data_IF_201648737785
#
_entry.id   IF_201648737785
#
_cell.length_a   1.000
_cell.length_b   1.000
_cell.length_c   1.000
_cell.angle_alpha   90.00
_cell.angle_beta   90.00
_cell.angle_gamma   90.00
#
_symmetry.space_group_name_H-M   'P 1'
#
loop_
_entity.id
_entity.type
_entity.pdbx_description
1 polymer ?
#
# COMPACT_ATOMS: atom_id res chain seq x y z
N UNK A 1 52.25 -45.11 28.03
CA UNK A 1 51.28 -44.93 26.79
C UNK A 1 50.44 -43.72 27.24
N UNK A 2 50.94 -42.48 25.95
CA UNK A 2 50.52 -41.20 25.84
C UNK A 2 49.28 -41.62 25.55
N UNK A 3 48.38 -40.92 26.49
CA UNK A 3 46.49 -41.12 26.23
C UNK A 3 46.19 -40.27 24.88
N UNK A 4 45.63 -40.82 23.92
CA UNK A 4 45.16 -40.54 22.65
C UNK A 4 44.05 -38.99 22.94
N UNK A 5 44.59 -38.28 22.28
CA UNK A 5 43.48 -36.94 22.46
C UNK A 5 42.03 -37.12 22.19
N UNK A 6 41.24 -37.17 23.11
CA UNK A 6 39.67 -37.29 22.65
C UNK A 6 39.15 -35.97 21.94
N UNK A 7 38.18 -36.35 21.05
CA UNK A 7 37.63 -35.42 19.97
C UNK A 7 36.73 -34.23 21.18
N UNK A 8 37.02 -33.26 20.36
CA UNK A 8 36.61 -31.72 21.14
C UNK A 8 35.65 -30.83 19.67
N UNK A 9 34.88 -29.82 20.48
CA UNK A 9 34.44 -28.98 19.22
C UNK A 9 35.49 -27.89 19.42
N UNK A 10 36.08 -27.17 18.57
CA UNK A 10 36.83 -26.37 18.18
C UNK A 10 35.60 -24.50 18.66
N UNK A 11 34.44 -24.88 18.03
CA UNK A 11 33.30 -23.68 18.17
C UNK A 11 32.21 -24.16 18.10
N UNK A 12 31.44 -23.24 19.39
CA UNK A 12 30.03 -23.75 18.98
C UNK A 12 28.94 -23.66 17.89
N UNK A 13 28.30 -24.39 17.86
CA UNK A 13 27.03 -24.37 16.60
C UNK A 13 26.41 -23.19 16.73
N UNK A 14 26.65 -22.05 16.10
CA UNK A 14 25.88 -20.88 15.31
C UNK A 14 24.64 -21.43 15.30
N UNK A 15 23.89 -20.19 15.87
CA UNK A 15 22.21 -20.11 15.97
C UNK A 15 22.04 -19.17 14.26
N UNK A 16 21.33 -19.63 13.27
CA UNK A 16 21.05 -18.92 11.80
C UNK A 16 19.85 -18.63 11.90
N UNK A 17 19.38 -17.22 11.28
CA UNK A 17 18.17 -17.21 10.70
C UNK A 17 18.56 -16.56 9.29
N UNK A 18 17.29 -17.49 8.60
CA UNK A 18 17.09 -17.29 7.09
C UNK A 18 15.95 -17.45 6.65
N UNK A 19 15.66 -16.39 5.47
CA UNK A 19 14.61 -16.20 4.75
C UNK A 19 13.92 -17.83 4.22
N UNK A 20 12.93 -17.69 4.05
CA UNK A 20 12.01 -19.11 3.66
C UNK A 20 12.68 -19.09 1.85
N UNK A 21 12.73 -20.29 1.45
CA UNK A 21 13.32 -20.61 -0.07
C UNK A 21 14.82 -20.29 0.05
N UNK A 22 15.67 -19.94 0.73
CA UNK A 22 16.91 -19.86 0.94
C UNK A 22 17.94 -21.03 1.17
N UNK A 23 18.91 -21.50 0.61
CA UNK A 23 19.79 -22.59 1.47
C UNK A 23 20.80 -21.92 2.80
N UNK A 24 20.83 -22.59 3.41
CA UNK A 24 21.49 -22.49 4.65
C UNK A 24 22.24 -23.89 4.65
N UNK A 25 23.84 -23.72 5.69
CA UNK A 25 24.58 -24.40 6.13
C UNK A 25 25.21 -24.58 8.26
N UNK A 26 24.71 -25.45 8.74
CA UNK A 26 25.25 -25.49 9.44
C UNK A 26 26.82 -25.97 9.86
N UNK A 27 27.88 -25.45 10.18
CA UNK A 27 28.86 -25.88 10.04
C UNK A 27 29.70 -26.30 12.18
N UNK A 28 30.10 -27.50 11.85
CA UNK A 28 30.48 -28.49 12.69
C UNK A 28 31.86 -28.77 12.97
N UNK A 29 32.81 -28.26 13.63
CA UNK A 29 34.43 -28.62 13.90
C UNK A 29 35.07 -29.42 14.28
N UNK A 30 35.49 -30.17 14.77
CA UNK A 30 35.88 -31.26 15.37
C UNK A 30 37.33 -31.10 15.61
N UNK A 31 37.84 -31.21 16.43
CA UNK A 31 39.65 -31.99 16.49
C UNK A 31 39.48 -33.20 17.20
N UNK A 32 40.72 -33.77 16.59
CA UNK A 32 40.88 -35.58 17.41
C UNK A 32 39.82 -36.23 17.31
N UNK A 33 39.21 -36.10 16.23
CA UNK A 33 37.93 -37.26 15.76
C UNK A 33 38.36 -38.38 15.01
N UNK A 34 39.51 -38.94 15.03
CA UNK A 34 40.17 -40.10 14.75
C UNK A 34 39.08 -41.23 14.41
N UNK A 35 38.64 -42.33 14.80
CA UNK A 35 37.87 -42.96 14.82
C UNK A 35 36.06 -42.73 14.68
N UNK A 36 36.10 -41.89 15.64
CA UNK A 36 34.89 -41.63 16.17
C UNK A 36 34.01 -41.11 15.14
N UNK A 37 32.67 -40.96 14.83
CA UNK A 37 31.33 -40.22 14.12
C UNK A 37 31.06 -39.52 14.45
N UNK A 38 30.70 -37.92 13.48
CA UNK A 38 29.72 -36.99 13.92
C UNK A 38 28.35 -37.45 13.07
N UNK A 39 27.14 -36.79 13.90
CA UNK A 39 25.67 -37.43 13.70
C UNK A 39 24.67 -36.12 13.81
N UNK A 40 24.60 -35.54 12.34
CA UNK A 40 23.82 -34.50 12.59
C UNK A 40 22.10 -35.23 13.35
N UNK A 41 21.46 -34.43 14.36
CA UNK A 41 19.78 -34.53 14.57
C UNK A 41 19.19 -33.59 14.92
N UNK A 42 17.66 -33.50 14.26
CA UNK A 42 17.22 -32.74 14.40
C UNK A 42 16.34 -32.64 16.09
N UNK A 43 16.81 -31.83 16.51
CA UNK A 43 16.81 -31.96 18.26
C UNK A 43 15.28 -32.04 18.53
N UNK A 44 14.37 -31.29 18.17
CA UNK A 44 12.85 -31.42 18.64
C UNK A 44 12.29 -32.07 18.23
N UNK A 45 12.61 -32.88 17.08
CA UNK A 45 11.72 -33.92 16.79
C UNK A 45 12.77 -35.80 17.25
N UNK A 46 13.81 -35.22 17.22
CA UNK A 46 14.78 -36.43 17.72
C UNK A 46 14.88 -37.07 16.43
N UNK A 47 14.93 -36.69 15.42
CA UNK A 47 14.82 -37.13 14.01
C UNK A 47 16.41 -37.33 13.87
N UNK A 48 17.15 -38.65 13.47
CA UNK A 48 18.49 -38.29 12.65
C UNK A 48 18.41 -38.15 11.61
N UNK A 49 19.36 -37.05 10.90
CA UNK A 49 19.24 -36.82 9.79
C UNK A 49 20.32 -37.28 8.92
N UNK A 50 21.75 -37.74 9.96
CA UNK A 50 22.75 -38.13 9.03
C UNK A 50 23.75 -38.48 10.18
N UNK A 51 24.41 -39.44 9.58
CA UNK A 51 25.65 -40.02 10.19
C UNK A 51 27.09 -40.02 9.23
N UNK A 52 27.83 -39.77 10.16
CA UNK A 52 28.93 -39.36 9.26
C UNK A 52 28.51 -39.35 7.84
N UNK A 53 28.85 -39.91 6.57
CA UNK A 53 28.86 -39.36 5.00
C UNK A 53 27.33 -39.75 4.42
N UNK A 54 26.35 -40.50 6.14
CA UNK A 54 25.41 -41.32 4.97
C UNK A 54 24.29 -40.16 5.93
N UNK A 55 23.23 -39.77 4.64
CA UNK A 55 22.28 -39.30 5.25
C UNK A 55 20.92 -40.51 5.66
N UNK A 56 20.47 -40.22 6.59
CA UNK A 56 19.42 -41.11 7.53
C UNK A 56 17.85 -40.66 6.73
N UNK A 57 17.70 -39.39 6.99
CA UNK A 57 16.41 -38.70 6.73
C UNK A 57 16.32 -38.84 5.72
N UNK A 58 14.88 -39.35 4.86
CA UNK A 58 14.69 -38.85 3.66
C UNK A 58 13.98 -37.78 3.24
N UNK A 59 14.75 -37.01 3.27
CA UNK A 59 14.56 -35.64 2.86
C UNK A 59 15.52 -34.98 1.78
N UNK A 60 15.10 -35.04 0.65
CA UNK A 60 16.15 -34.53 -0.64
C UNK A 60 16.71 -33.58 -0.52
N UNK A 61 15.90 -32.09 0.44
CA UNK A 61 16.55 -30.93 0.50
C UNK A 61 17.65 -31.01 1.68
N UNK A 62 18.14 -32.38 2.92
CA UNK A 62 19.02 -32.17 3.15
C UNK A 62 20.61 -32.88 2.67
N UNK A 63 21.79 -32.27 2.82
CA UNK A 63 23.08 -32.51 2.31
C UNK A 63 23.96 -32.60 3.13
N UNK A 64 24.76 -33.56 3.45
CA UNK A 64 25.62 -33.37 4.51
C UNK A 64 27.15 -33.54 3.58
N UNK A 65 28.14 -32.88 3.85
CA UNK A 65 29.52 -32.38 2.95
C UNK A 65 30.75 -32.40 4.39
N UNK A 66 31.91 -32.91 3.88
CA UNK A 66 32.51 -32.85 5.10
C UNK A 66 34.07 -32.44 4.30
N UNK A 67 34.88 -32.05 5.03
CA UNK A 67 36.41 -31.83 4.40
C UNK A 67 37.61 -33.06 4.45
N UNK A 68 36.54 -34.67 4.92
CA UNK A 68 37.87 -35.10 5.45
C UNK A 68 38.43 -34.95 6.56
N UNK A 69 39.05 -34.07 7.62
CA UNK A 69 39.66 -33.76 8.26
C UNK A 69 38.84 -33.32 9.94
N UNK A 70 37.86 -32.26 9.66
CA UNK A 70 37.59 -31.87 11.10
C UNK A 70 36.23 -30.75 10.88
N UNK A 71 35.90 -30.79 9.58
CA UNK A 71 34.70 -30.34 9.36
C UNK A 71 33.65 -30.81 8.97
N UNK A 72 32.00 -30.56 9.07
CA UNK A 72 31.12 -31.50 9.00
C UNK A 72 30.22 -30.78 8.97
N UNK A 73 29.47 -30.82 7.62
CA UNK A 73 28.17 -29.31 7.52
C UNK A 73 27.13 -30.12 7.18
N UNK A 74 26.01 -29.56 7.48
CA UNK A 74 24.47 -30.24 7.42
C UNK A 74 23.84 -29.20 6.53
N UNK A 75 24.03 -29.19 4.86
CA UNK A 75 22.97 -28.18 4.36
C UNK A 75 21.83 -28.35 4.33
N UNK A 76 20.98 -27.21 4.35
CA UNK A 76 19.47 -27.40 4.03
C UNK A 76 19.04 -26.63 3.21
N UNK A 77 18.58 -27.28 1.96
CA UNK A 77 17.82 -26.46 0.75
C UNK A 77 16.88 -25.60 0.44
N UNK A 78 16.40 -24.66 0.48
CA UNK A 78 15.14 -24.36 -0.41
C UNK A 78 14.30 -24.18 1.38
N UNK A 79 15.00 -24.06 2.48
CA UNK A 79 14.52 -23.80 3.47
C UNK A 79 12.92 -23.63 4.06
N UNK A 80 12.17 -24.06 4.45
CA UNK A 80 10.48 -24.06 4.53
C UNK A 80 10.82 -23.82 6.35
N UNK A 81 9.63 -23.29 6.05
CA UNK A 81 8.80 -22.45 8.13
C UNK A 81 8.90 -24.18 8.96
N UNK A 82 8.95 -25.58 8.50
CA UNK A 82 9.05 -26.85 9.34
C UNK A 82 10.27 -27.00 9.15
N UNK A 83 11.33 -26.45 8.58
CA UNK A 83 12.81 -26.93 9.23
C UNK A 83 12.91 -26.13 10.28
N UNK A 84 12.47 -24.90 10.59
CA UNK A 84 12.89 -24.22 12.10
C UNK A 84 13.08 -25.26 13.00
N UNK A 85 13.99 -25.29 14.28
CA UNK A 85 14.01 -25.32 15.36
C UNK A 85 15.55 -25.94 15.67
N UNK A 86 15.98 -26.85 16.36
CA UNK A 86 17.20 -26.82 17.09
C UNK A 86 17.91 -28.28 16.53
N UNK A 87 19.07 -27.96 15.56
CA UNK A 87 19.95 -28.97 15.22
C UNK A 87 21.23 -29.29 16.19
N UNK A 88 21.69 -30.89 16.27
CA UNK A 88 22.27 -30.52 16.96
C UNK A 88 23.60 -31.64 15.89
N UNK A 89 24.42 -30.98 16.35
CA UNK A 89 25.93 -32.04 16.07
C UNK A 89 26.18 -32.64 17.37
N UNK A 90 26.34 -34.31 17.02
CA UNK A 90 26.99 -34.73 18.04
C UNK A 90 28.03 -35.76 17.50
N UNK A 91 28.84 -36.04 18.30
CA UNK A 91 29.83 -37.29 18.58
C UNK A 91 29.64 -38.21 19.43
N UNK A 92 29.96 -39.70 18.89
CA UNK A 92 29.64 -40.82 19.40
C UNK A 92 30.75 -41.29 20.50
N UNK A 93 31.12 -40.18 21.13
CA UNK A 93 31.95 -40.58 22.98
C UNK A 93 31.03 -41.22 23.45
N UNK A 94 32.18 -41.71 24.74
CA UNK A 94 31.89 -42.37 25.80
C UNK A 94 32.02 -41.23 27.15
N UNK A 95 31.55 -40.41 27.99
CA UNK A 95 30.08 -40.35 27.34
C UNK A 95 30.00 -39.57 26.32
N UNK A 96 28.59 -39.26 25.96
CA UNK A 96 28.52 -38.50 24.20
C UNK A 96 28.45 -36.97 24.03
N UNK A 97 29.26 -36.60 23.76
CA UNK A 97 29.64 -34.72 23.30
C UNK A 97 28.53 -34.67 22.12
N UNK A 98 28.29 -33.57 22.52
CA UNK A 98 27.69 -32.63 21.40
C UNK A 98 27.08 -31.21 21.67
N UNK A 99 26.63 -30.29 20.79
CA UNK A 99 26.22 -29.23 20.49
C UNK A 99 25.36 -28.63 19.74
N UNK A 100 24.78 -27.47 20.29
CA UNK A 100 22.96 -26.99 19.85
C UNK A 100 23.44 -26.13 19.05
N UNK A 101 22.12 -26.10 17.80
CA UNK A 101 22.68 -24.63 17.31
C UNK A 101 21.15 -24.35 16.77
N UNK A 102 20.17 -23.19 16.80
CA UNK A 102 18.53 -23.26 16.07
C UNK A 102 18.68 -22.61 14.50
N UNK A 103 17.74 -23.29 14.08
CA UNK A 103 17.70 -22.53 12.82
C UNK A 103 16.12 -21.52 13.20
N UNK A 104 16.12 -19.95 12.77
CA UNK A 104 15.15 -19.34 12.67
C UNK A 104 14.87 -19.13 11.51
N UNK A 105 13.26 -19.45 11.10
CA UNK A 105 12.46 -19.33 9.39
C UNK A 105 12.26 -18.16 9.68
N UNK A 106 12.64 -17.13 8.60
CA UNK A 106 11.65 -15.37 8.67
C UNK A 106 10.93 -15.64 7.02
N UNK A 107 10.19 -14.94 7.40
CA UNK A 107 8.79 -14.57 5.86
C UNK A 107 9.07 -13.76 6.00
N UNK A 108 9.53 -12.83 4.41
CA UNK A 108 8.83 -11.27 4.33
C UNK A 108 6.93 -11.11 4.14
N UNK A 109 6.84 -10.16 4.56
CA UNK A 109 5.28 -9.62 4.68
C UNK A 109 4.78 -9.68 3.25
N UNK A 110 3.93 -9.79 3.12
CA UNK A 110 3.13 -10.66 2.19
C UNK A 110 1.39 -10.24 2.08
N UNK A 111 1.11 -9.01 1.05
CA UNK A 111 -0.98 -8.45 1.29
C UNK A 111 -1.42 -9.55 0.53
N UNK A 112 -2.35 -10.01 0.78
CA UNK A 112 -3.51 -10.69 0.66
C UNK A 112 -4.19 -9.68 0.07
N UNK A 113 -4.81 -10.98 -1.21
CA UNK A 113 -5.51 -10.20 -1.96
C UNK A 113 -7.21 -9.89 -1.91
N UNK A 114 -7.64 -9.39 -2.50
CA UNK A 114 -8.91 -8.24 -2.12
C UNK A 114 -10.04 -9.73 -1.87
N UNK A 115 -10.34 -10.55 -2.16
CA UNK A 115 -11.23 -11.48 -2.17
C UNK A 115 -11.25 -12.21 -0.71
N UNK A 116 -10.29 -11.96 0.38
CA UNK A 116 -10.11 -11.93 1.53
C UNK A 116 -10.35 -10.69 2.05
N UNK A 117 -10.23 -9.50 1.85
CA UNK A 117 -10.61 -8.15 2.12
C UNK A 117 -11.80 -6.96 1.58
N UNK A 118 -12.74 -8.11 1.32
CA UNK A 118 -13.68 -7.96 0.65
C UNK A 118 -14.75 -6.83 1.03
N UNK A 119 -14.46 -6.06 2.42
CA UNK A 119 -15.51 -5.13 2.49
C UNK A 119 -14.84 -3.79 2.86
N UNK A 120 -14.22 -3.34 1.82
CA UNK A 120 -14.24 -1.80 1.68
C UNK A 120 -14.16 -1.29 0.53
N UNK A 121 -15.40 -0.54 0.13
CA UNK A 121 -15.19 0.60 -0.67
C UNK A 121 -14.48 1.45 -0.54
N UNK A 122 -13.90 1.80 -1.51
CA UNK A 122 -13.19 3.21 -1.24
C UNK A 122 -13.77 4.50 -2.11
N UNK A 123 -15.30 4.06 -1.72
CA UNK A 123 -15.99 4.73 -2.93
C UNK A 123 -17.16 5.41 -1.68
N UNK A 124 -17.69 6.55 -1.22
CA UNK A 124 -18.69 7.05 -0.21
C UNK A 124 -19.23 8.13 -0.85
N UNK A 125 -20.38 8.45 -0.21
CA UNK A 125 -21.11 10.05 -0.23
C UNK A 125 -20.27 10.63 0.67
N UNK A 126 -20.61 12.12 0.27
CA UNK A 126 -19.99 12.86 1.57
C UNK A 126 -20.80 12.89 2.76
N UNK A 127 -19.99 13.19 3.83
CA UNK A 127 -20.86 13.02 4.99
C UNK A 127 -20.86 11.17 5.38
N UNK A 128 -20.76 10.66 4.72
CA UNK A 128 -21.02 9.12 4.62
C UNK A 128 -19.41 8.67 5.36
N UNK A 129 -19.74 6.96 5.46
CA UNK A 129 -18.31 6.45 5.90
C UNK A 129 -17.39 5.32 5.32
N UNK A 130 -16.36 5.51 4.66
CA UNK A 130 -15.46 4.74 3.85
C UNK A 130 -14.50 3.67 4.91
N UNK A 131 -14.34 2.29 4.62
CA UNK A 131 -13.34 1.21 5.72
C UNK A 131 -12.52 0.81 4.42
N UNK A 132 -11.21 0.83 4.55
CA UNK A 132 -9.99 0.08 4.06
C UNK A 132 -9.55 -0.25 4.68
N UNK A 133 -9.91 -1.75 3.99
CA UNK A 133 -9.02 -2.98 4.94
C UNK A 133 -7.77 -3.53 4.10
N UNK A 134 -7.08 -3.84 5.14
CA UNK A 134 -5.77 -4.34 4.11
C UNK A 134 -4.78 -5.51 5.44
N UNK A 135 -4.64 -6.52 5.11
CA UNK A 135 -4.22 -7.50 5.81
C UNK A 135 -2.91 -8.03 5.13
N UNK A 136 -2.06 -8.53 6.16
CA UNK A 136 -1.01 -9.06 5.42
C UNK A 136 -0.34 -10.37 6.29
N UNK A 137 0.55 -11.03 5.95
CA UNK A 137 1.07 -12.45 6.16
C UNK A 137 2.49 -12.14 6.23
N UNK A 138 3.05 -13.25 7.08
CA UNK A 138 4.49 -13.28 7.11
C UNK A 138 5.34 -13.69 8.23
N UNK A 139 6.45 -13.69 8.54
CA UNK A 139 6.79 -14.51 10.18
C UNK A 139 8.38 -13.33 10.63
N UNK A 140 8.33 -12.65 11.41
CA UNK A 140 7.13 -12.53 12.54
C UNK A 140 5.38 -12.09 11.68
N UNK A 141 5.04 -12.13 12.51
CA UNK A 141 3.43 -11.63 11.95
C UNK A 141 3.66 -9.83 11.56
N UNK A 142 3.28 -9.32 10.44
CA UNK A 142 3.31 -8.17 9.89
C UNK A 142 2.31 -6.81 10.74
N UNK A 143 2.90 -6.13 11.13
CA UNK A 143 2.12 -4.57 11.48
C UNK A 143 1.67 -3.73 10.47
N UNK A 144 0.37 -3.22 10.33
CA UNK A 144 -0.22 -2.53 8.76
C UNK A 144 -0.42 -1.53 9.50
N UNK A 145 0.41 -0.41 8.92
CA UNK A 145 -0.27 1.44 9.16
C UNK A 145 -0.47 1.78 7.77
N UNK A 146 -1.31 2.88 7.86
CA UNK A 146 -1.98 3.44 6.67
C UNK A 146 -1.51 5.39 6.81
N UNK A 147 -0.87 5.61 5.51
CA UNK A 147 -0.69 6.54 5.39
C UNK A 147 -0.94 7.24 3.74
N UNK A 148 -1.57 8.52 3.86
CA UNK A 148 -1.42 9.47 2.69
C UNK A 148 -0.51 9.55 1.81
N UNK A 149 -0.60 9.36 0.48
CA UNK A 149 0.59 9.98 -0.81
C UNK A 149 1.09 10.90 -0.42
N UNK A 150 -0.04 11.92 -0.49
CA UNK A 150 0.07 13.11 -0.70
C UNK A 150 0.55 14.15 0.52
N UNK A 151 0.98 12.97 1.82
CA UNK A 151 1.89 13.28 2.61
C UNK A 151 1.18 14.53 3.67
N UNK A 152 -0.11 14.18 3.64
CA UNK A 152 -1.28 15.14 4.30
C UNK A 152 -1.31 14.09 5.46
N UNK A 153 -1.83 14.75 6.28
CA UNK A 153 -2.62 14.08 7.51
C UNK A 153 -3.83 13.34 7.23
N UNK A 154 -3.97 12.29 7.80
CA UNK A 154 -5.37 11.13 7.90
C UNK A 154 -6.15 12.12 8.94
N UNK A 155 -7.21 12.76 8.25
CA UNK A 155 -8.50 13.17 9.41
C UNK A 155 -9.36 12.05 10.11
N UNK A 156 -9.28 11.82 11.27
CA UNK A 156 -10.00 10.86 11.73
C UNK A 156 -11.01 11.66 13.00
N UNK A 157 -12.65 11.37 12.25
CA UNK A 157 -13.15 12.12 12.85
C UNK A 157 -14.43 10.89 13.85
N UNK A 158 -14.75 11.07 15.10
CA UNK A 158 -15.33 10.37 16.44
C UNK A 158 -16.68 10.90 16.38
N UNK A 159 -17.57 9.81 16.88
CA UNK A 159 -18.66 10.82 17.36
C UNK A 159 -18.42 11.11 18.46
N UNK A 160 -19.48 12.30 18.46
CA UNK A 160 -19.53 13.73 19.34
C UNK A 160 -18.28 14.90 18.69
N UNK A 161 -18.06 15.08 17.20
CA UNK A 161 -17.29 16.44 16.52
C UNK A 161 -15.63 16.33 17.59
N UNK A 162 -14.94 15.27 17.85
CA UNK A 162 -13.43 15.28 17.96
C UNK A 162 -13.02 14.51 16.39
N UNK A 163 -12.33 15.75 16.50
CA UNK A 163 -11.34 15.41 15.18
C UNK A 163 -10.07 14.96 15.76
N UNK A 164 -8.95 14.16 14.66
CA UNK A 164 -7.78 13.73 15.28
C UNK A 164 -6.77 13.65 13.62
N UNK A 165 -6.28 14.72 13.56
CA UNK A 165 -5.09 14.56 12.03
C UNK A 165 -3.72 13.58 12.66
N UNK A 166 -3.20 12.79 11.96
CA UNK A 166 -2.20 11.90 12.35
C UNK A 166 -1.74 11.72 11.00
N UNK A 167 -0.53 11.71 11.25
CA UNK A 167 0.50 11.32 9.92
C UNK A 167 0.78 10.03 9.47
N UNK A 168 0.22 9.12 10.27
CA UNK A 168 0.08 7.60 10.14
C UNK A 168 -0.81 7.13 10.91
N UNK A 169 -1.59 5.55 10.21
CA UNK A 169 -2.54 5.05 11.24
C UNK A 169 -2.40 3.58 11.36
N UNK A 170 -1.97 3.41 12.50
CA UNK A 170 -1.74 1.39 12.47
C UNK A 170 -2.86 0.88 12.73
N UNK A 171 -3.29 -0.33 12.03
CA UNK A 171 -3.78 -1.16 12.13
C UNK A 171 -4.30 -1.57 10.76
N UNK A 172 -5.14 -3.04 10.86
CA UNK A 172 -5.83 -3.63 9.38
C UNK A 172 -6.66 -2.41 8.34
N UNK A 173 -7.90 -1.93 9.35
CA UNK A 173 -8.97 -1.50 9.05
C UNK A 173 -8.94 -0.31 9.22
N UNK A 174 -8.86 0.78 8.08
CA UNK A 174 -9.03 2.25 8.31
C UNK A 174 -10.17 2.58 8.24
N UNK A 175 -11.03 3.44 8.72
CA UNK A 175 -12.44 3.41 9.09
C UNK A 175 -12.61 5.28 8.89
N UNK A 176 -12.73 5.96 7.88
CA UNK A 176 -13.24 6.74 7.63
C UNK A 176 -14.28 7.88 7.86
N UNK A 177 -14.94 8.37 8.81
CA UNK A 177 -16.56 8.77 9.09
C UNK A 177 -16.69 9.92 8.96
N UNK A 178 -17.78 10.44 8.70
CA UNK A 178 -18.16 11.78 8.20
C UNK A 178 -17.47 12.01 6.92
N UNK A 179 -17.11 11.44 5.92
CA UNK A 179 -16.14 11.71 5.16
C UNK A 179 -16.34 13.13 4.12
N UNK A 180 -14.98 14.02 3.82
CA UNK A 180 -14.93 15.18 3.45
C UNK A 180 -14.53 15.34 2.25
N UNK A 181 -14.70 16.05 1.14
CA UNK A 181 -14.09 16.15 -0.14
C UNK A 181 -12.93 15.99 0.28
N UNK A 182 -12.32 16.68 1.15
CA UNK A 182 -10.13 16.94 1.41
C UNK A 182 -9.91 15.59 2.21
N UNK A 183 -10.70 14.44 2.23
CA UNK A 183 -10.41 13.55 2.88
C UNK A 183 -9.96 12.38 1.31
N UNK A 184 -10.41 12.94 -0.07
CA UNK A 184 -9.72 12.21 -1.48
C UNK A 184 -8.52 11.89 -1.25
N UNK A 185 -8.21 11.08 -2.27
CA UNK A 185 -6.90 10.82 -2.85
C UNK A 185 -6.61 9.31 -2.42
N UNK A 186 -5.11 8.92 -2.12
CA UNK A 186 -4.70 7.85 -2.42
C UNK A 186 -3.61 7.45 -0.79
N UNK A 187 -4.51 6.77 -0.61
CA UNK A 187 -3.99 6.19 0.32
C UNK A 187 -2.98 4.78 0.61
N UNK A 188 -1.81 4.28 0.89
CA UNK A 188 -1.42 3.40 1.07
C UNK A 188 -1.48 2.62 2.58
N UNK A 189 -1.82 1.33 2.25
CA UNK A 189 -1.63 0.25 3.31
C UNK A 189 -0.01 0.11 3.23
N UNK A 190 0.57 -0.21 4.69
CA UNK A 190 2.06 -0.31 4.26
C UNK A 190 2.30 -1.77 5.29
N UNK A 191 2.90 -2.68 4.91
CA UNK A 191 2.69 -4.17 5.49
C UNK A 191 4.35 -3.90 6.38
N UNK A 192 4.88 -4.52 7.59
CA UNK A 192 6.29 -4.38 7.87
C UNK A 192 5.78 -5.79 8.98
N UNK A 193 7.27 -6.55 9.00
CA UNK A 193 7.70 -7.64 9.86
C UNK A 193 9.38 -7.15 10.18
N UNK A 194 9.57 -6.19 9.73
CA UNK A 194 11.40 -6.17 10.09
C UNK A 194 12.08 -6.77 8.97
N UNK A 195 11.51 -7.89 8.45
CA UNK A 195 12.06 -8.90 7.15
C UNK A 195 11.78 -7.77 5.82
N UNK A 196 13.41 -7.62 4.77
CA UNK A 196 12.89 -7.37 3.72
C UNK A 196 12.58 -7.81 3.05
N UNK A 197 11.48 -7.44 1.51
CA UNK A 197 11.16 -6.04 1.36
C UNK A 197 9.91 -5.33 2.11
N UNK A 198 10.33 -3.92 2.00
CA UNK A 198 8.76 -3.49 3.05
C UNK A 198 7.60 -3.44 1.53
N UNK A 199 6.56 -4.06 1.41
CA UNK A 199 5.50 -3.65 0.75
C UNK A 199 4.05 -3.01 1.14
N UNK A 200 3.70 -2.85 0.21
CA UNK A 200 2.39 -1.56 0.38
C UNK A 200 1.94 -1.78 -0.77
N UNK A 201 0.50 -1.41 -0.37
CA UNK A 201 -0.82 -1.60 -1.13
C UNK A 201 -1.42 -0.27 -1.59
N UNK A 202 -1.58 -0.04 -3.04
CA UNK A 202 -2.65 1.67 -3.49
C UNK A 202 -4.21 1.33 -2.87
N UNK A 203 -5.04 2.39 -2.21
CA UNK A 203 -6.19 2.47 -2.38
C UNK A 203 -6.35 3.89 -2.78
N UNK A 204 -7.87 4.20 -3.24
CA UNK A 204 -8.34 5.09 -3.93
C UNK A 204 -9.08 5.72 -3.10
N UNK A 205 -9.43 6.95 -2.39
CA UNK A 205 -10.65 7.18 -1.95
C UNK A 205 -11.21 7.86 -2.96
N UNK A 206 -12.24 8.04 -2.77
CA UNK A 206 -13.34 8.89 -3.31
C UNK A 206 -14.91 9.25 -2.95
N UNK A 207 -14.82 10.73 -2.84
CA UNK A 207 -16.14 11.10 -2.53
C UNK A 207 -17.17 11.66 -2.92
N UNK A 208 -18.33 10.86 -3.29
CA UNK A 208 -19.44 11.57 -3.78
C UNK A 208 -20.13 12.61 -3.50
N UNK A 209 -20.63 13.67 -3.93
CA UNK A 209 -21.40 14.67 -3.77
C UNK A 209 -22.10 15.36 -4.78
N UNK A 210 -22.95 16.14 -4.95
CA UNK A 210 -23.49 16.85 -6.20
C UNK A 210 -23.16 18.57 -6.39
N UNK A 211 -22.73 18.17 -7.29
CA UNK A 211 -22.58 19.74 -8.34
C UNK A 211 -22.67 20.79 -7.61
N UNK A 212 -21.17 21.07 -7.35
CA UNK A 212 -21.34 23.69 -6.85
C UNK A 212 -20.51 24.14 -7.69
N UNK A 213 -21.33 25.06 -8.11
CA UNK A 213 -21.45 26.21 -8.56
C UNK A 213 -20.64 27.18 -8.19
N UNK A 214 -19.47 27.72 -8.13
CA UNK A 214 -18.94 29.37 -8.00
C UNK A 214 -19.02 30.74 -9.05
N UNK A 215 -19.49 31.10 -9.32
CA UNK A 215 -19.47 32.46 -10.67
C UNK A 215 -18.49 33.61 -9.90
N UNK A 216 -17.18 33.65 -10.40
CA UNK A 216 -16.26 34.59 -10.31
C UNK A 216 -17.16 36.07 -10.40
N UNK A 217 -17.23 36.40 -11.14
CA UNK A 217 -18.13 37.71 -11.10
C UNK A 217 -19.38 37.77 -11.87
N UNK A 218 -20.61 37.84 -11.24
CA UNK A 218 -21.98 37.59 -11.50
C UNK A 218 -22.41 38.73 -12.27
N UNK A 219 -21.89 40.07 -12.43
CA UNK A 219 -22.28 41.15 -12.95
C UNK A 219 -20.43 41.65 -14.07
N UNK A 220 -21.26 41.62 -15.53
CA UNK A 220 -19.88 41.93 -16.72
C UNK A 220 -20.49 42.75 -17.61
N UNK A 221 -19.58 44.09 -17.85
CA UNK A 221 -19.98 45.08 -18.77
C UNK A 221 -18.68 44.77 -19.43
N UNK A 222 -19.09 44.80 -20.68
CA UNK A 222 -18.40 45.11 -21.38
C UNK A 222 -18.44 45.67 -23.04
N UNK A 223 -17.75 47.07 -23.30
CA UNK A 223 -18.23 47.44 -24.65
C UNK A 223 -18.69 46.47 -25.75
N UNK A 224 -19.58 47.35 -27.00
CA UNK A 224 -19.88 46.40 -28.05
C UNK A 224 -18.08 46.56 -28.83
N UNK A 225 -18.79 45.06 -29.96
CA UNK A 225 -17.14 44.95 -30.77
C UNK A 225 -16.19 44.27 -29.49
N UNK A 226 -16.06 44.16 -28.73
CA UNK A 226 -15.63 43.68 -27.39
C UNK A 226 -15.47 42.13 -27.68
N UNK A 227 -14.49 41.43 -26.80
CA UNK A 227 -14.92 39.78 -26.09
C UNK A 227 -14.75 39.62 -25.20
N UNK A 228 -15.77 39.50 -24.43
CA UNK A 228 -15.58 39.03 -23.08
C UNK A 228 -15.49 37.33 -22.67
N UNK A 229 -15.27 37.09 -21.40
CA UNK A 229 -14.85 35.70 -20.81
C UNK A 229 -15.87 35.41 -19.45
N UNK A 230 -16.82 34.75 -19.53
CA UNK A 230 -17.63 34.56 -18.36
C UNK A 230 -17.13 33.04 -18.23
N UNK A 231 -16.48 33.29 -16.21
CA UNK A 231 -15.73 32.09 -15.71
C UNK A 231 -17.03 31.43 -14.74
N UNK A 232 -17.15 30.34 -14.64
CA UNK A 232 -17.58 29.34 -13.52
C UNK A 232 -17.22 28.77 -12.92
N UNK A 233 -16.73 28.07 -11.94
CA UNK A 233 -16.10 27.02 -10.97
C UNK A 233 -17.05 26.15 -10.63
N UNK A 234 -16.85 24.76 -10.89
CA UNK A 234 -17.46 24.07 -10.63
C UNK A 234 -16.65 22.82 -9.71
N UNK A 235 -17.68 22.10 -9.16
CA UNK A 235 -16.88 21.14 -7.99
C UNK A 235 -17.96 20.41 -7.68
N UNK A 236 -17.39 18.73 -8.46
CA UNK A 236 -18.22 18.03 -8.65
C UNK A 236 -17.26 16.12 -8.44
N UNK A 237 -18.14 15.39 -7.91
CA UNK A 237 -18.30 13.97 -7.86
C UNK A 237 -18.89 13.52 -8.00
N UNK A 238 -19.33 11.84 -8.54
CA UNK A 238 -18.90 11.47 -9.82
C UNK A 238 -18.59 13.19 -10.78
N UNK A 239 -17.72 13.37 -11.68
CA UNK A 239 -17.47 13.88 -12.85
C UNK A 239 -18.68 14.34 -13.47
N UNK A 240 -18.84 15.81 -13.12
CA UNK A 240 -20.88 15.98 -13.90
C UNK A 240 -20.25 16.95 -15.58
N UNK A 241 -21.48 16.48 -16.03
CA UNK A 241 -21.93 17.14 -17.14
C UNK A 241 -22.23 18.86 -16.93
N UNK A 242 -21.74 20.02 -18.05
CA UNK A 242 -21.59 21.03 -18.11
C UNK A 242 -22.06 21.92 -19.07
N UNK A 243 -22.79 22.44 -19.09
CA UNK A 243 -23.10 23.39 -20.27
C UNK A 243 -23.93 24.53 -19.88
N UNK A 244 -23.48 25.62 -21.00
CA UNK A 244 -23.81 26.83 -20.79
C UNK A 244 -25.57 27.13 -21.62
N UNK A 245 -26.16 27.84 -20.65
CA UNK A 245 -27.48 28.30 -21.11
C UNK A 245 -27.80 29.94 -21.14
N UNK A 246 -28.83 30.38 -22.14
CA UNK A 246 -29.64 31.60 -21.93
C UNK A 246 -30.24 31.54 -20.64
N UNK A 247 -30.50 33.33 -20.13
CA UNK A 247 -31.37 32.89 -18.97
C UNK A 247 -33.24 32.60 -19.56
N UNK A 248 -33.39 32.95 -20.77
CA UNK A 248 -34.15 32.62 -21.70
C UNK A 248 -34.42 31.22 -22.00
N UNK A 249 -33.73 30.01 -21.46
CA UNK A 249 -33.29 28.74 -21.62
C UNK A 249 -32.93 28.09 -22.58
N UNK A 250 -32.62 28.81 -23.89
CA UNK A 250 -31.76 28.38 -24.77
C UNK A 250 -30.56 27.48 -24.22
N UNK A 251 -30.09 26.73 -25.24
CA UNK A 251 -28.79 25.81 -24.51
C UNK A 251 -27.71 26.50 -25.78
N UNK A 252 -26.68 27.37 -24.89
CA UNK A 252 -25.74 27.97 -26.17
C UNK A 252 -24.70 25.96 -26.17
N UNK A 253 -24.78 26.19 -27.84
CA UNK A 253 -23.86 25.76 -28.60
C UNK A 253 -22.45 26.01 -29.04
N UNK A 254 -21.57 25.67 -29.31
CA UNK A 254 -19.96 26.00 -29.18
C UNK A 254 -19.78 26.51 -31.18
N UNK A 255 -19.21 27.65 -31.29
CA UNK A 255 -19.54 28.22 -32.38
C UNK A 255 -18.21 29.23 -32.29
N UNK A 256 -17.42 29.49 -33.93
CA UNK A 256 -17.40 31.20 -33.99
C UNK A 256 -17.49 32.25 -33.01
N UNK A 257 -18.59 32.38 -32.62
CA UNK A 257 -18.85 33.67 -31.95
C UNK A 257 -19.00 32.98 -30.21
N UNK A 258 -19.76 31.75 -29.91
CA UNK A 258 -19.46 31.23 -28.59
C UNK A 258 -17.86 30.20 -28.38
N UNK A 259 -17.25 30.60 -27.56
CA UNK A 259 -15.78 29.41 -27.73
C UNK A 259 -16.18 29.01 -25.94
N UNK A 260 -16.77 27.53 -25.81
CA UNK A 260 -16.88 27.20 -24.62
C UNK A 260 -15.42 26.18 -24.19
N UNK A 261 -14.55 26.68 -22.77
CA UNK A 261 -13.88 25.84 -22.66
C UNK A 261 -13.59 25.12 -21.45
N UNK A 262 -13.15 24.15 -20.87
CA UNK A 262 -13.45 23.67 -19.98
C UNK A 262 -11.93 23.82 -19.37
N UNK A 263 -11.13 24.40 -18.05
CA UNK A 263 -9.93 23.59 -17.85
C UNK A 263 -10.16 23.06 -16.00
N UNK A 264 -9.47 22.00 -15.91
CA UNK A 264 -9.50 21.06 -14.97
C UNK A 264 -8.40 21.83 -13.91
N UNK A 265 -9.08 22.04 -12.97
CA UNK A 265 -8.07 22.76 -11.41
C UNK A 265 -7.37 21.97 -10.46
N UNK A 266 -8.30 20.61 -9.96
CA UNK A 266 -8.00 19.28 -9.22
C UNK A 266 -8.93 18.37 -9.82
N UNK A 267 -8.54 16.64 -8.76
CA UNK A 267 -9.49 16.13 -9.41
C UNK A 267 -11.08 15.85 -9.50
N UNK A 268 -11.58 16.95 -8.45
CA UNK A 268 -13.00 17.27 -8.57
C UNK A 268 -13.29 18.80 -8.60
N UNK A 269 -12.27 19.62 -9.20
CA UNK A 269 -12.55 21.01 -9.13
C UNK A 269 -12.26 21.09 -10.91
N UNK A 270 -13.13 21.56 -11.26
CA UNK A 270 -12.75 22.75 -12.80
C UNK A 270 -13.50 23.77 -13.00
N UNK A 271 -12.76 24.71 -13.84
CA UNK A 271 -13.44 25.96 -14.50
C UNK A 271 -14.25 25.87 -15.89
N UNK A 272 -15.24 26.43 -15.85
CA UNK A 272 -15.69 26.50 -17.28
C UNK A 272 -15.86 27.99 -17.61
N UNK A 273 -14.96 27.78 -18.96
CA UNK A 273 -15.54 29.59 -19.56
C UNK A 273 -16.18 29.50 -20.58
N UNK A 274 -16.66 30.55 -21.01
CA UNK A 274 -17.86 31.19 -22.01
C UNK A 274 -16.94 32.54 -22.55
N UNK A 275 -16.50 32.22 -23.63
CA UNK A 275 -15.84 33.30 -24.44
C UNK A 275 -17.00 34.01 -25.57
N UNK A 276 -17.55 35.30 -25.23
CA UNK A 276 -18.32 35.52 -26.72
C UNK A 276 -17.43 36.79 -27.36
N UNK A 277 -17.26 35.87 -28.85
CA UNK A 277 -16.41 36.93 -29.42
C UNK A 277 -17.36 38.27 -30.08
N UNK A 278 -16.87 39.58 -30.09
CA UNK A 278 -17.43 40.72 -30.96
C UNK A 278 -18.38 40.89 -30.34
N UNK A 279 -18.91 41.08 -29.22
CA UNK A 279 -20.05 41.29 -28.69
C UNK A 279 -21.20 42.27 -29.43
N UNK A 280 -22.49 42.13 -29.77
CA UNK A 280 -23.21 42.50 -30.30
C UNK A 280 -24.44 42.84 -29.04
N UNK A 281 -25.72 43.93 -29.58
CA UNK A 281 -26.57 44.04 -28.45
C UNK A 281 -27.77 43.09 -28.52
N UNK A 282 -27.44 41.60 -29.27
CA UNK A 282 -28.53 40.85 -28.92
C UNK A 282 -27.85 39.54 -28.08
N UNK A 283 -26.43 40.03 -27.36
CA UNK A 283 -25.58 39.21 -26.64
C UNK A 283 -25.74 39.46 -25.25
N UNK A 284 -26.24 40.77 -25.12
CA UNK A 284 -26.53 41.23 -23.36
C UNK A 284 -27.68 40.55 -23.16
N UNK A 285 -27.42 40.08 -21.84
CA UNK A 285 -28.07 39.37 -21.01
C UNK A 285 -27.65 38.56 -20.31
N UNK A 286 -28.66 37.91 -19.19
CA UNK A 286 -28.24 36.45 -18.53
C UNK A 286 -28.27 35.34 -19.31
N UNK A 287 -27.05 34.74 -18.84
CA UNK A 287 -25.91 33.21 -18.78
C UNK A 287 -26.21 32.45 -18.20
N UNK A 288 -26.74 31.02 -18.08
CA UNK A 288 -26.80 30.43 -16.92
C UNK A 288 -25.73 29.10 -17.14
N UNK A 289 -24.66 29.04 -16.25
CA UNK A 289 -24.01 27.95 -16.65
C UNK A 289 -24.39 26.51 -15.88
N UNK A 290 -24.63 25.51 -15.71
CA UNK A 290 -25.73 24.41 -15.13
C UNK A 290 -24.61 23.49 -15.61
N UNK A 291 -24.32 22.64 -14.08
CA UNK A 291 -23.46 20.98 -14.44
C UNK A 291 -24.55 20.24 -13.38
N UNK A 292 -24.20 19.30 -13.97
CA UNK A 292 -25.05 18.19 -13.65
C UNK A 292 -24.51 16.68 -13.21
N UNK A 293 -24.58 16.28 -12.07
CA UNK A 293 -24.26 14.54 -12.04
C UNK A 293 -25.22 13.77 -11.77
N UNK A 294 -25.06 12.29 -11.06
CA UNK A 294 -25.82 11.46 -10.73
C UNK A 294 -26.31 11.67 -9.44
N UNK A 295 -26.02 12.76 -8.32
CA UNK A 295 -26.26 13.41 -7.06
C UNK A 295 -27.52 14.45 -7.37
N UNK A 296 -27.03 15.35 -8.63
CA UNK A 296 -28.10 16.15 -8.52
C UNK A 296 -27.63 17.37 -9.84
N UNK A 297 -27.93 18.35 -9.67
CA UNK A 297 -28.00 19.40 -10.45
C UNK A 297 -27.29 20.90 -9.80
N UNK A 298 -26.62 22.14 -10.17
CA UNK A 298 -26.40 23.24 -10.00
C UNK A 298 -26.47 24.06 -10.98
N UNK A 299 -26.67 25.45 -10.95
CA UNK A 299 -26.85 26.51 -11.41
C UNK A 299 -26.04 27.79 -11.19
N UNK A 300 -25.81 28.61 -12.05
CA UNK A 300 -24.51 29.71 -11.80
C UNK A 300 -25.37 30.42 -12.77
N UNK A 301 -26.02 31.94 -12.24
CA UNK A 301 -25.70 33.01 -13.17
C UNK A 301 -25.00 34.21 -13.11
N UNK A 302 -24.54 34.65 -15.19
CA UNK A 302 -23.97 35.61 -14.99
C UNK A 302 -25.12 36.81 -15.57
N UNK A 303 -25.03 37.90 -15.56
CA UNK A 303 -25.15 38.96 -16.78
C UNK A 303 -24.40 39.67 -16.70
N UNK A 304 -24.62 39.72 -18.34
CA UNK A 304 -24.06 40.54 -19.39
C UNK A 304 -24.73 42.12 -19.36
N UNK A 305 -23.93 43.38 -19.23
CA UNK A 305 -24.42 44.55 -19.71
C UNK A 305 -23.53 45.44 -20.79
N UNK A 306 -23.67 45.70 -21.49
CA UNK A 306 -23.79 47.08 -22.28
C UNK A 306 -22.55 47.92 -21.86
N UNK A 307 -21.23 48.02 -21.93
CA UNK A 307 -21.24 49.37 -21.07
C UNK A 307 -20.97 50.37 -21.81
N UNK A 308 -21.62 51.78 -21.55
CA UNK A 308 -21.76 52.87 -22.56
C UNK A 308 -20.49 53.62 -22.39
N UNK A 309 -19.50 54.00 -23.14
CA UNK A 309 -18.10 54.68 -22.98
C UNK A 309 -19.18 56.25 -22.47
#
# INVERSE_FOLDING_TARGET
>A
QIPKPEPEFLAALENQTVTQGRDIVFTCVVNHLSSYKVAWIKSDSKAILAINTHMVAQNPRLEVTHNGHNTWKLKVHNVQKSDAGTYMCQINTDPMRSQLGVLNVVIPPDILPDNESAEGSGISIEGGIIRLKCKAVGVPDPTVSWRREDGKNIVLRHEGGREKAVKSFDGEVLTLTNVQRTDMGIYFCIARNGIPPLISKRFEVIVHFHPLISVTNQLLASPIARDVVMQCEVQASPKAMNHWMRDTGEKIISSDKYVMEELQKNEYSLQMNLRIRNIERRDIGGYICTSSNALGKAEGTVRLQGKVD
#
